data_IF_147954021268
#
_entry.id   IF_147954021268
#
_cell.length_a   1.000
_cell.length_b   1.000
_cell.length_c   1.000
_cell.angle_alpha   90.00
_cell.angle_beta   90.00
_cell.angle_gamma   90.00
#
_symmetry.space_group_name_H-M   'P 1'
#
loop_
_entity.id
_entity.type
_entity.pdbx_description
1 polymer ?
#
# COMPACT_ATOMS: atom_id res chain seq x y z
N UNK A 1 -2.34 -10.19 -6.90
CA UNK A 1 -2.30 -11.77 -7.17
C UNK A 1 -3.96 -12.13 -7.38
N UNK A 2 -4.93 -11.61 -6.73
CA UNK A 2 -6.20 -11.93 -6.94
C UNK A 2 -7.08 -11.87 -8.26
N UNK A 3 -6.56 -10.46 -9.00
CA UNK A 3 -7.26 -9.94 -10.36
C UNK A 3 -7.30 -10.74 -11.07
N UNK A 4 -5.67 -11.94 -11.41
CA UNK A 4 -5.86 -12.73 -12.44
C UNK A 4 -6.49 -14.28 -11.82
N UNK A 5 -6.66 -14.18 -10.43
CA UNK A 5 -7.60 -15.58 -10.40
C UNK A 5 -8.38 -15.40 -10.53
N UNK A 6 -9.53 -14.23 -10.73
CA UNK A 6 -10.69 -14.21 -11.19
C UNK A 6 -11.31 -14.57 -12.84
N UNK A 7 -10.42 -14.31 -13.36
CA UNK A 7 -10.30 -14.52 -14.99
C UNK A 7 -9.85 -15.76 -15.06
N UNK A 8 -8.81 -16.77 -14.62
CA UNK A 8 -8.21 -17.55 -15.09
C UNK A 8 -9.28 -19.45 -14.96
N UNK A 9 -10.06 -18.72 -14.29
CA UNK A 9 -11.18 -20.31 -14.12
C UNK A 9 -11.63 -20.09 -15.74
N UNK A 10 -12.32 -21.31 -16.50
CA UNK A 10 -13.35 -21.33 -17.14
C UNK A 10 -14.63 -21.06 -16.73
N UNK A 11 -15.53 -20.58 -16.13
CA UNK A 11 -16.62 -20.10 -15.91
C UNK A 11 -17.88 -19.87 -17.24
N UNK A 12 -18.74 -20.91 -17.20
CA UNK A 12 -19.74 -20.42 -18.12
C UNK A 12 -20.49 -19.65 -17.60
N UNK A 13 -20.76 -18.35 -18.24
CA UNK A 13 -21.49 -16.93 -17.86
C UNK A 13 -22.90 -17.29 -18.00
N UNK A 14 -23.41 -18.72 -18.74
CA UNK A 14 -24.80 -18.50 -19.00
C UNK A 14 -25.50 -19.03 -18.19
N UNK A 15 -24.76 -19.99 -17.24
CA UNK A 15 -24.87 -20.87 -16.07
C UNK A 15 -25.17 -19.93 -14.87
N UNK A 16 -26.57 -19.63 -14.54
CA UNK A 16 -26.21 -18.54 -13.13
C UNK A 16 -26.04 -19.66 -11.73
N UNK A 17 -25.99 -21.18 -11.68
CA UNK A 17 -25.41 -21.70 -10.85
C UNK A 17 -23.92 -21.87 -10.36
N UNK A 18 -23.71 -22.03 -11.61
CA UNK A 18 -21.86 -22.26 -11.83
C UNK A 18 -21.13 -20.00 -11.59
N UNK A 19 -21.76 -19.68 -11.69
CA UNK A 19 -21.63 -18.54 -11.59
C UNK A 19 -21.37 -18.07 -9.88
N UNK A 20 -23.01 -18.26 -9.36
CA UNK A 20 -22.89 -18.06 -7.89
C UNK A 20 -21.99 -19.19 -7.41
N UNK A 21 -21.72 -20.50 -7.28
CA UNK A 21 -20.78 -20.95 -6.68
C UNK A 21 -19.11 -20.68 -7.01
N UNK A 22 -19.03 -19.85 -8.04
CA UNK A 22 -17.83 -19.66 -8.95
C UNK A 22 -17.52 -18.11 -7.29
N UNK A 23 -18.45 -17.42 -7.24
CA UNK A 23 -18.70 -16.29 -6.50
C UNK A 23 -18.29 -16.53 -5.00
N UNK A 24 -18.47 -17.82 -4.47
CA UNK A 24 -18.85 -18.02 -3.30
C UNK A 24 -17.24 -18.82 -3.04
N UNK A 25 -16.33 -19.20 -3.80
CA UNK A 25 -15.22 -19.87 -3.50
C UNK A 25 -14.18 -18.61 -4.02
N UNK A 26 -14.94 -17.57 -4.77
CA UNK A 26 -13.95 -16.63 -4.94
C UNK A 26 -13.72 -15.44 -3.51
N UNK A 27 -14.83 -15.48 -2.71
CA UNK A 27 -15.35 -14.84 -1.85
C UNK A 27 -14.65 -15.68 -0.43
N UNK A 28 -14.14 -17.12 -0.56
CA UNK A 28 -13.80 -17.93 0.49
C UNK A 28 -11.59 -17.55 0.35
N UNK A 29 -11.60 -17.79 -0.87
CA UNK A 29 -10.26 -17.83 -1.06
C UNK A 29 -9.52 -16.13 -0.95
N UNK A 30 -10.44 -15.28 -1.03
CA UNK A 30 -9.87 -13.99 -1.21
C UNK A 30 -10.02 -13.64 0.42
N UNK A 31 -11.36 -14.22 1.80
CA UNK A 31 -11.33 -13.96 2.80
C UNK A 31 -10.19 -14.36 3.70
N UNK A 32 -9.83 -15.81 3.08
CA UNK A 32 -8.62 -16.21 3.88
C UNK A 32 -7.54 -15.92 3.43
N UNK A 33 -7.31 -15.36 2.33
CA UNK A 33 -5.92 -14.71 2.03
C UNK A 33 -5.97 -13.00 2.87
N UNK A 34 -6.81 -12.78 3.35
CA UNK A 34 -6.95 -11.33 3.74
C UNK A 34 -6.95 -11.51 4.95
N UNK A 35 -7.38 -12.80 5.80
CA UNK A 35 -7.34 -13.17 7.37
C UNK A 35 -5.65 -13.51 7.50
N UNK A 36 -5.17 -14.40 6.50
CA UNK A 36 -3.70 -14.38 6.89
C UNK A 36 -3.11 -13.31 6.60
N UNK A 37 -3.31 -11.84 5.91
CA UNK A 37 -2.37 -11.10 5.77
C UNK A 37 -2.40 -9.88 6.90
N UNK A 38 -3.82 -9.75 7.03
CA UNK A 38 -4.14 -9.64 8.84
C UNK A 38 -3.49 -10.09 9.94
N UNK A 39 -3.47 -11.24 10.31
CA UNK A 39 -2.74 -12.20 11.43
C UNK A 39 -0.93 -11.79 11.37
N UNK A 40 -0.75 -11.89 10.02
CA UNK A 40 0.53 -11.39 9.42
C UNK A 40 1.06 -10.09 10.29
N UNK A 41 0.12 -9.10 9.58
CA UNK A 41 0.07 -7.50 9.87
C UNK A 41 -0.46 -7.25 12.04
N UNK A 42 -1.23 -7.72 11.92
CA UNK A 42 -1.25 -7.93 13.67
C UNK A 42 0.27 -8.06 14.35
N UNK A 43 0.87 -9.80 13.85
CA UNK A 43 1.87 -10.37 14.65
C UNK A 43 3.57 -8.89 14.27
N UNK A 44 3.16 -8.68 12.97
CA UNK A 44 4.56 -7.66 12.69
C UNK A 44 4.35 -6.33 13.59
N UNK A 45 3.02 -5.83 13.61
CA UNK A 45 2.71 -4.08 14.37
C UNK A 45 3.48 -4.86 16.28
N UNK A 46 2.32 -5.53 16.44
CA UNK A 46 2.53 -6.38 17.98
C UNK A 46 4.07 -6.36 18.42
N UNK A 47 4.43 -6.97 17.79
CA UNK A 47 6.09 -7.49 17.80
C UNK A 47 6.89 -6.14 17.84
N UNK A 48 6.69 -5.25 16.85
CA UNK A 48 7.48 -4.06 17.20
C UNK A 48 6.68 -2.85 18.10
N UNK A 49 5.78 -3.48 18.33
CA UNK A 49 5.17 -2.23 19.41
C UNK A 49 5.29 -2.88 20.97
N UNK A 50 5.59 -3.94 20.99
CA UNK A 50 6.41 -4.80 22.06
C UNK A 50 7.35 -4.76 22.34
N UNK A 51 8.74 -4.54 21.25
CA UNK A 51 10.18 -4.30 21.29
C UNK A 51 10.65 -3.48 21.54
N UNK A 52 9.99 -2.20 21.10
CA UNK A 52 10.80 -0.99 20.21
C UNK A 52 10.13 0.04 21.06
N UNK A 53 9.00 -0.13 22.23
CA UNK A 53 7.92 0.89 23.24
C UNK A 53 8.74 1.11 23.82
N UNK A 54 9.25 2.53 24.02
CA UNK A 54 10.19 3.70 25.14
C UNK A 54 11.76 3.20 25.12
N UNK A 55 12.39 2.22 24.34
CA UNK A 55 13.26 1.52 23.88
C UNK A 55 14.64 2.96 23.25
N UNK A 56 15.79 3.04 23.72
CA UNK A 56 16.19 3.78 23.62
C UNK A 56 17.89 3.03 22.79
N UNK A 57 18.34 4.20 22.01
CA UNK A 57 19.33 3.44 21.10
C UNK A 57 20.66 3.06 21.59
N UNK A 58 21.07 3.36 22.94
CA UNK A 58 21.91 3.29 23.75
C UNK A 58 21.61 1.83 24.41
N UNK A 59 20.39 1.48 24.63
CA UNK A 59 20.07 0.30 25.07
C UNK A 59 19.90 -0.93 24.35
N UNK A 60 19.61 -0.76 22.65
CA UNK A 60 19.80 -1.71 21.30
C UNK A 60 21.41 -1.32 21.02
N UNK A 61 22.15 -0.76 20.99
CA UNK A 61 23.54 -1.22 20.55
C UNK A 61 24.35 -1.61 21.67
N UNK A 62 23.89 -1.96 23.15
CA UNK A 62 23.98 -2.84 23.95
C UNK A 62 23.99 -4.20 24.13
N UNK A 63 22.63 -4.32 23.67
CA UNK A 63 21.98 -5.57 23.30
C UNK A 63 22.74 -6.53 21.58
N UNK A 64 22.88 -5.79 20.86
CA UNK A 64 23.59 -6.01 19.44
C UNK A 64 25.91 -6.26 19.92
N UNK A 65 25.82 -5.68 20.51
CA UNK A 65 27.45 -6.04 21.07
C UNK A 65 27.53 -6.91 21.91
N UNK A 66 26.26 -7.78 23.13
CA UNK A 66 26.52 -8.59 23.77
C UNK A 66 26.02 -9.53 22.15
N UNK A 67 25.38 -9.92 21.65
CA UNK A 67 25.16 -10.41 20.41
C UNK A 67 26.43 -10.76 19.34
N UNK A 68 27.14 -9.95 19.10
CA UNK A 68 28.49 -9.89 18.08
C UNK A 68 28.05 -9.22 16.48
N UNK A 69 26.72 -8.62 16.50
CA UNK A 69 26.29 -7.82 15.46
C UNK A 69 26.56 -6.29 15.72
N UNK A 70 27.37 -5.92 14.58
CA UNK A 70 28.31 -4.56 14.82
C UNK A 70 26.75 -3.53 13.94
N UNK A 71 26.08 -2.74 15.17
CA UNK A 71 24.82 -1.99 14.43
C UNK A 71 25.18 -0.52 14.59
N UNK A 72 27.04 0.18 15.17
CA UNK A 72 27.00 0.90 15.72
C UNK A 72 26.73 2.20 14.85
N UNK A 73 26.48 1.75 13.10
CA UNK A 73 26.34 2.53 12.18
C UNK A 73 24.74 3.31 12.66
N UNK A 74 23.97 2.36 13.03
CA UNK A 74 22.56 2.27 12.76
C UNK A 74 21.46 2.89 14.10
N UNK A 75 22.66 2.38 15.11
CA UNK A 75 21.72 3.08 16.56
C UNK A 75 22.58 3.42 17.10
N UNK A 76 23.51 4.85 17.06
CA UNK A 76 24.18 5.56 17.82
C UNK A 76 24.32 5.32 19.18
N UNK A 77 24.79 5.61 20.19
CA UNK A 77 24.64 5.33 22.25
C UNK A 77 24.46 7.24 22.30
N UNK A 78 22.91 7.03 21.65
CA UNK A 78 22.46 8.22 22.50
C UNK A 78 21.10 7.77 23.03
N UNK A 79 20.83 8.51 24.02
CA UNK A 79 19.28 8.16 24.71
C UNK A 79 18.11 8.52 24.10
N UNK A 80 18.30 8.83 22.51
CA UNK A 80 16.95 9.16 21.65
C UNK A 80 16.12 7.36 21.77
N UNK A 81 14.74 8.16 21.89
CA UNK A 81 14.06 7.09 21.13
C UNK A 81 13.74 6.11 19.76
N UNK A 82 14.30 4.85 20.14
CA UNK A 82 14.58 4.15 18.37
C UNK A 82 12.92 4.51 17.29
N UNK A 83 13.61 5.45 16.42
CA UNK A 83 12.42 5.65 15.44
C UNK A 83 11.85 4.08 14.53
N UNK A 84 10.57 3.16 14.77
CA UNK A 84 10.59 2.42 13.98
C UNK A 84 10.54 2.27 12.45
N UNK A 85 11.75 2.29 11.73
CA UNK A 85 11.93 1.73 10.29
C UNK A 85 12.27 0.41 9.69
N UNK A 86 11.62 0.22 8.72
CA UNK A 86 12.04 -1.39 8.03
C UNK A 86 13.44 -1.81 8.47
N UNK A 87 14.68 -0.95 8.65
CA UNK A 87 15.85 -1.55 8.02
C UNK A 87 15.97 -1.50 9.80
N UNK A 88 15.81 -0.40 10.65
CA UNK A 88 16.27 -0.65 12.37
C UNK A 88 15.10 -1.94 13.07
N UNK A 89 14.28 -2.61 12.24
CA UNK A 89 13.59 -3.31 12.72
C UNK A 89 14.26 -4.42 12.55
N UNK A 90 14.62 -4.63 11.34
CA UNK A 90 15.41 -5.92 11.27
C UNK A 90 16.40 -6.30 11.88
N UNK A 91 17.61 -5.23 11.70
CA UNK A 91 18.67 -5.02 13.11
C UNK A 91 18.25 -5.48 14.41
N UNK A 92 17.10 -4.76 15.23
CA UNK A 92 16.84 -4.74 16.56
C UNK A 92 16.36 -6.27 16.53
N UNK A 93 15.25 -6.64 15.58
CA UNK A 93 15.21 -8.65 15.68
C UNK A 93 15.93 -9.43 15.87
N UNK A 94 17.26 -9.13 14.93
CA UNK A 94 18.74 -9.66 15.40
C UNK A 94 19.32 -9.47 16.33
N UNK A 95 19.33 -8.41 17.12
CA UNK A 95 19.92 -7.77 18.25
C UNK A 95 19.36 -8.83 19.02
N UNK A 96 18.14 -8.67 19.36
CA UNK A 96 16.76 -9.18 20.61
C UNK A 96 16.74 -10.54 20.44
N UNK A 97 16.75 -11.34 19.36
CA UNK A 97 16.31 -12.44 18.95
C UNK A 97 17.18 -13.67 18.16
N UNK A 98 18.14 -13.09 18.17
CA UNK A 98 19.22 -13.54 17.57
C UNK A 98 19.48 -13.36 15.79
N UNK A 99 20.91 -13.59 15.14
CA UNK A 99 21.61 -12.87 13.84
C UNK A 99 20.08 -14.27 13.14
N UNK A 100 19.35 -15.62 13.03
CA UNK A 100 18.60 -15.65 12.54
C UNK A 100 17.21 -15.05 11.79
N UNK A 101 16.83 -14.35 12.90
CA UNK A 101 15.80 -13.10 13.11
C UNK A 101 15.72 -12.32 11.52
N UNK A 102 17.28 -11.55 12.13
CA UNK A 102 17.27 -11.02 11.41
C UNK A 102 17.23 -11.31 9.44
N UNK A 103 18.26 -12.48 9.28
CA UNK A 103 17.93 -13.37 7.97
C UNK A 103 16.49 -13.45 7.70
N UNK A 104 15.65 -14.53 8.34
CA UNK A 104 14.18 -14.23 7.86
C UNK A 104 13.36 -13.01 7.46
N UNK A 105 13.73 -11.72 8.46
CA UNK A 105 12.98 -10.90 7.87
C UNK A 105 13.42 -9.96 6.81
N UNK A 106 14.66 -10.45 6.33
CA UNK A 106 15.44 -10.09 5.05
C UNK A 106 14.38 -10.79 3.85
N UNK A 107 14.75 -12.21 4.06
CA UNK A 107 13.72 -13.18 3.16
C UNK A 107 12.67 -12.86 3.17
N UNK A 108 11.41 -12.29 4.43
CA UNK A 108 10.54 -11.94 4.04
C UNK A 108 10.25 -10.53 3.68
N UNK A 109 11.10 -9.69 3.71
CA UNK A 109 10.88 -8.43 2.54
C UNK A 109 10.99 -8.30 1.69
N UNK A 110 12.32 -9.43 1.27
CA UNK A 110 12.19 -9.71 -0.62
C UNK A 110 11.09 -10.44 -1.11
N UNK A 111 10.68 -11.59 -0.54
CA UNK A 111 9.48 -12.13 -1.08
C UNK A 111 8.49 -11.31 -0.48
N UNK A 112 8.32 -10.20 -0.23
CA UNK A 112 7.22 -9.11 -0.16
C UNK A 112 7.45 -8.33 -1.64
N UNK A 113 8.30 -8.03 -1.41
CA UNK A 113 8.71 -6.70 -2.93
C UNK A 113 8.67 -7.93 -4.40
N UNK A 114 9.09 -9.23 -4.28
CA UNK A 114 8.65 -10.15 -5.35
C UNK A 114 7.21 -10.16 -5.70
N UNK A 115 6.35 -10.51 -4.55
CA UNK A 115 4.73 -10.30 -4.58
C UNK A 115 4.30 -9.23 -5.14
N UNK A 116 4.82 -7.79 -4.63
CA UNK A 116 4.40 -6.55 -4.83
C UNK A 116 4.70 -6.04 -6.77
N UNK A 117 5.84 -6.40 -7.09
CA UNK A 117 6.37 -6.70 -8.44
C UNK A 117 5.25 -7.32 -9.21
N UNK A 118 4.92 -8.53 -9.22
CA UNK A 118 4.09 -9.73 -10.15
C UNK A 118 2.91 -8.89 -9.50
N UNK A 119 1.77 -8.52 -9.08
CA UNK A 119 1.10 -7.90 -8.34
C UNK A 119 0.74 -6.99 -9.34
N UNK A 120 1.85 -5.45 -9.30
CA UNK A 120 2.06 -4.42 -9.65
C UNK A 120 2.03 -4.67 -11.60
N UNK A 121 2.38 -6.06 -12.20
CA UNK A 121 2.88 -5.92 -13.23
C UNK A 121 1.34 -6.63 -14.29
N UNK A 122 0.42 -6.87 -13.16
CA UNK A 122 -0.82 -7.63 -13.71
C UNK A 122 -1.86 -6.59 -13.69
N UNK A 123 -1.68 -5.74 -12.61
CA UNK A 123 -3.25 -5.09 -12.34
C UNK A 123 -2.81 -3.92 -13.79
N UNK A 124 -1.40 -2.99 -13.74
CA UNK A 124 -0.90 -2.26 -15.19
C UNK A 124 -0.90 -3.06 -16.40
N UNK A 125 -1.35 -4.62 -16.27
CA UNK A 125 -2.04 -4.76 -17.62
C UNK A 125 -3.18 -4.72 -17.95
N UNK A 126 -4.30 -4.44 -17.22
CA UNK A 126 -5.50 -4.64 -17.17
C UNK A 126 -5.87 -3.01 -17.38
N UNK A 127 -5.13 -2.42 -16.47
CA UNK A 127 -5.09 -0.59 -16.65
C UNK A 127 -4.96 -0.07 -18.22
N UNK A 128 -3.77 -0.72 -18.97
CA UNK A 128 -3.09 -0.45 -19.92
C UNK A 128 -4.25 -0.71 -21.51
N UNK A 129 -4.43 -2.31 -20.91
CA UNK A 129 -4.96 -2.62 -22.10
C UNK A 129 -6.62 -2.58 -21.89
N UNK A 130 -7.12 -2.19 -20.99
CA UNK A 130 -8.38 -1.64 -20.53
C UNK A 130 -8.62 -0.32 -21.08
N UNK A 131 -8.20 0.79 -20.40
CA UNK A 131 -8.07 2.32 -20.41
C UNK A 131 -6.97 2.38 -22.04
N UNK A 132 -6.13 1.97 -22.17
CA UNK A 132 -5.39 2.63 -23.16
C UNK A 132 -5.30 2.12 -24.36
N UNK A 133 -5.79 0.71 -24.17
CA UNK A 133 -6.35 0.27 -25.20
C UNK A 133 -4.91 -0.68 -26.15
N UNK A 134 -3.69 -0.53 -25.72
CA UNK A 134 -2.05 -0.73 -25.66
C UNK A 134 -1.52 -1.83 -25.03
N UNK A 135 -1.47 -2.56 -26.14
CA UNK A 135 -0.45 -4.33 -25.96
C UNK A 135 0.63 -4.21 -25.88
N UNK A 136 1.06 -4.18 -24.26
CA UNK A 136 2.65 -4.03 -24.38
C UNK A 136 3.11 -5.55 -24.06
N UNK A 137 4.38 -6.14 -24.74
CA UNK A 137 5.40 -7.25 -24.03
C UNK A 137 5.14 -6.92 -22.24
N UNK A 138 4.79 -8.44 -22.08
CA UNK A 138 5.46 -8.26 -19.96
C UNK A 138 6.88 -7.72 -19.83
N UNK A 139 7.82 -8.39 -20.19
CA UNK A 139 9.40 -7.28 -20.04
C UNK A 139 9.34 -5.99 -20.30
N UNK A 140 8.77 -5.70 -21.21
CA UNK A 140 8.87 -4.16 -21.01
C UNK A 140 8.54 -3.00 -20.60
N UNK A 141 7.10 -3.94 -19.74
CA UNK A 141 6.13 -3.02 -19.03
C UNK A 141 6.78 -3.53 -17.54
N UNK A 142 7.30 -4.68 -16.78
CA UNK A 142 8.47 -4.61 -15.77
C UNK A 142 9.64 -3.77 -16.03
N UNK A 143 10.05 -3.65 -17.08
CA UNK A 143 11.37 -2.65 -17.30
C UNK A 143 10.80 -1.45 -16.98
N UNK A 144 9.99 -0.75 -17.75
CA UNK A 144 9.78 0.63 -17.64
C UNK A 144 9.38 0.89 -16.16
N UNK A 145 8.53 -0.03 -16.08
CA UNK A 145 7.52 0.57 -14.22
C UNK A 145 9.00 0.18 -13.48
N UNK A 146 9.98 -0.04 -13.66
CA UNK A 146 11.17 -0.68 -12.33
C UNK A 146 12.02 0.14 -12.72
N UNK A 147 12.29 0.79 -14.07
CA UNK A 147 13.13 1.78 -14.22
C UNK A 147 12.48 3.34 -13.56
N UNK A 148 11.28 3.83 -13.77
CA UNK A 148 10.69 4.38 -13.28
C UNK A 148 10.35 4.72 -11.56
N UNK A 149 10.62 3.54 -11.17
CA UNK A 149 10.32 3.15 -9.96
C UNK A 149 12.19 3.46 -9.18
N UNK A 150 13.14 2.71 -9.56
CA UNK A 150 14.35 2.97 -9.20
C UNK A 150 15.04 4.06 -9.23
N UNK A 151 14.80 4.57 -10.46
CA UNK A 151 15.53 5.81 -11.30
C UNK A 151 15.40 6.78 -9.76
N UNK A 152 14.27 7.44 -8.98
CA UNK A 152 13.99 8.52 -7.96
C UNK A 152 14.79 8.19 -6.79
N UNK A 153 14.99 7.11 -6.64
CA UNK A 153 15.09 6.83 -5.18
C UNK A 153 17.03 6.57 -5.67
N UNK A 154 17.71 5.82 -6.50
CA UNK A 154 19.00 5.79 -6.53
C UNK A 154 19.25 6.88 -7.12
N UNK A 155 18.77 7.82 -8.00
CA UNK A 155 19.15 9.52 -7.87
C UNK A 155 19.04 10.36 -6.59
N UNK A 156 18.25 10.29 -5.31
CA UNK A 156 18.22 10.54 -4.22
C UNK A 156 19.49 9.83 -3.61
N UNK A 157 19.23 8.68 -3.71
CA UNK A 157 20.75 8.13 -2.83
C UNK A 157 22.38 8.31 -3.51
N UNK A 158 22.51 8.89 -4.21
CA UNK A 158 23.65 9.07 -5.23
C UNK A 158 23.66 10.63 -5.13
N UNK A 159 22.76 12.16 -5.12
CA UNK A 159 22.68 13.48 -4.98
C UNK A 159 22.67 13.79 -2.96
N UNK A 160 22.04 13.00 -2.48
CA UNK A 160 21.28 13.53 -1.04
C UNK A 160 21.67 12.98 0.41
N UNK A 161 22.53 13.56 1.42
CA UNK A 161 22.34 12.84 2.63
C UNK A 161 21.09 12.36 2.86
N UNK A 162 20.64 11.05 4.14
CA UNK A 162 19.74 10.57 4.18
C UNK A 162 18.63 11.45 4.69
N UNK A 163 18.75 12.71 4.77
CA UNK A 163 17.21 13.22 5.84
C UNK A 163 16.44 14.01 4.29
N UNK A 164 16.51 13.89 3.20
CA UNK A 164 15.05 14.10 1.90
C UNK A 164 15.12 12.81 1.79
N UNK A 165 15.08 11.59 2.20
CA UNK A 165 14.19 10.57 1.65
C UNK A 165 12.89 10.15 2.32
N UNK A 166 12.58 10.84 3.84
CA UNK A 166 11.42 10.64 4.20
C UNK A 166 10.20 11.24 3.34
N UNK A 167 10.83 12.55 2.80
CA UNK A 167 9.66 13.57 1.66
C UNK A 167 9.42 13.06 0.63
N UNK A 168 10.50 11.98 -0.10
CA UNK A 168 9.77 11.52 -0.65
C UNK A 168 8.53 10.20 -1.18
N UNK A 169 8.93 9.62 0.39
CA UNK A 169 7.96 8.72 0.97
C UNK A 169 6.75 9.37 1.28
N UNK A 170 6.65 10.58 1.81
CA UNK A 170 5.39 11.34 2.02
C UNK A 170 4.62 12.12 0.92
N UNK A 171 5.45 12.05 -0.34
CA UNK A 171 4.86 12.61 -1.22
C UNK A 171 3.98 10.91 -2.19
N UNK A 172 4.89 10.28 -1.89
CA UNK A 172 4.18 8.82 -2.87
C UNK A 172 2.98 8.39 -1.87
N UNK A 173 2.82 8.61 -0.35
CA UNK A 173 1.87 8.20 0.22
C UNK A 173 0.47 9.41 -0.23
N UNK A 174 0.84 10.64 -0.03
CA UNK A 174 -0.13 12.08 -0.62
C UNK A 174 -0.93 11.21 -2.21
N UNK A 175 0.11 10.69 -2.97
CA UNK A 175 -0.34 10.55 -4.24
C UNK A 175 -1.49 9.32 -4.32
N UNK A 176 -1.28 7.88 -3.42
CA UNK A 176 -1.32 7.19 -3.69
C UNK A 176 -2.87 7.27 -2.64
N UNK A 177 -2.93 8.10 -1.73
CA UNK A 177 -3.94 8.66 -0.85
C UNK A 177 -5.50 9.16 -1.73
N UNK A 178 -4.42 10.34 -3.10
CA UNK A 178 -5.64 10.83 -4.03
C UNK A 178 -6.34 9.99 -5.27
N UNK A 179 -5.43 8.74 -5.11
CA UNK A 179 -6.03 7.90 -5.89
C UNK A 179 -7.27 6.65 -5.94
N UNK A 180 -6.76 6.32 -4.12
CA UNK A 180 -7.81 5.44 -3.83
C UNK A 180 -9.04 6.10 -4.38
N UNK A 181 -9.81 6.44 -3.68
CA UNK A 181 -10.91 7.31 -3.80
C UNK A 181 -11.77 7.04 -4.81
N UNK A 182 -11.21 6.96 -6.31
CA UNK A 182 -11.58 6.91 -7.47
C UNK A 182 -12.11 5.54 -7.75
N UNK A 183 -10.73 5.15 -7.50
CA UNK A 183 -11.00 2.83 -7.52
C UNK A 183 -12.07 3.12 -6.68
N UNK A 184 -12.17 3.23 -5.59
CA UNK A 184 -13.22 2.66 -4.55
C UNK A 184 -14.51 3.16 -5.30
N UNK A 185 -14.66 4.46 -5.41
CA UNK A 185 -16.62 4.95 -6.18
C UNK A 185 -16.34 4.16 -7.34
N UNK A 186 -15.23 3.92 -8.50
CA UNK A 186 -15.90 3.31 -9.54
C UNK A 186 -16.40 1.72 -9.29
N UNK A 187 -15.31 1.30 -8.31
CA UNK A 187 -16.06 0.13 -8.17
C UNK A 187 -17.17 -0.42 -7.17
N UNK A 188 -17.70 0.83 -6.58
CA UNK A 188 -19.02 1.13 -5.75
C UNK A 188 -20.46 0.75 -6.63
N UNK A 189 -19.64 2.09 -7.90
CA UNK A 189 -20.99 2.13 -8.49
C UNK A 189 -21.01 0.99 -9.78
N UNK A 190 -20.03 0.28 -10.06
CA UNK A 190 -20.18 -0.77 -11.19
C UNK A 190 -20.69 -1.88 -10.09
N UNK A 191 -20.35 -2.26 -8.79
CA UNK A 191 -21.39 -3.01 -8.46
C UNK A 191 -22.52 -3.03 -7.78
N UNK A 192 -22.89 -1.68 -7.69
CA UNK A 192 -24.61 -1.15 -7.07
C UNK A 192 -24.92 -0.97 -8.46
N UNK A 193 -24.52 -0.98 -9.80
CA UNK A 193 -25.74 -0.83 -11.46
C UNK A 193 -25.98 -2.58 -11.55
N UNK A 194 -27.04 -2.18 -11.32
CA UNK A 194 -28.46 -3.89 -12.43
C UNK A 194 -28.04 -3.88 -13.90
N UNK A 195 -27.68 -2.76 -14.25
CA UNK A 195 -26.99 -2.78 -15.68
C UNK A 195 -25.96 -3.15 -15.99
N UNK A 196 -25.06 -3.35 -15.16
CA UNK A 196 -23.59 -4.19 -15.07
C UNK A 196 -23.60 -5.34 -14.41
N UNK A 197 -24.22 -5.61 -13.35
CA UNK A 197 -24.19 -6.79 -12.48
C UNK A 197 -25.32 -7.87 -13.17
N UNK A 198 -26.45 -7.25 -13.32
CA UNK A 198 -27.79 -7.82 -13.48
C UNK A 198 -28.09 -8.61 -12.48
N UNK A 199 -28.61 -10.14 -12.25
CA UNK A 199 -29.15 -10.42 -11.24
C UNK A 199 -28.19 -10.73 -9.63
N UNK A 200 -26.60 -10.51 -10.04
CA UNK A 200 -25.68 -10.65 -8.85
C UNK A 200 -25.04 -9.13 -8.17
N UNK A 201 -26.17 -8.42 -8.17
CA UNK A 201 -26.08 -6.85 -7.93
C UNK A 201 -26.16 -6.88 -6.05
N UNK A 202 -25.51 -6.25 -5.93
CA UNK A 202 -25.42 -5.86 -4.33
C UNK A 202 -27.13 -5.80 -3.94
N UNK A 203 -26.86 -6.28 -2.46
CA UNK A 203 -28.32 -6.63 -1.54
C UNK A 203 -28.32 -5.27 -1.29
N UNK A 204 -29.02 -4.26 -0.73
CA UNK A 204 -29.45 -3.31 -0.27
C UNK A 204 -28.65 -2.79 1.06
N UNK A 205 -28.43 -4.04 2.08
CA UNK A 205 -27.54 -3.84 3.16
C UNK A 205 -25.91 -3.51 3.01
N UNK A 206 -25.89 -4.29 1.50
CA UNK A 206 -24.55 -4.55 1.22
C UNK A 206 -24.08 -3.04 0.49
N UNK A 207 -25.46 -2.52 -0.01
CA UNK A 207 -25.20 -1.51 -0.81
C UNK A 207 -25.08 -0.06 -0.06
N UNK A 208 -25.64 -0.08 0.91
CA UNK A 208 -25.24 0.55 2.05
C UNK A 208 -23.65 0.44 2.64
N UNK A 209 -23.56 -0.76 3.79
CA UNK A 209 -22.58 -0.92 3.50
C UNK A 209 -21.10 -0.20 3.27
N UNK A 210 -21.25 -0.76 1.84
CA UNK A 210 -20.37 0.03 1.01
C UNK A 210 -20.03 1.17 0.72
N UNK A 211 -21.01 1.78 0.79
CA UNK A 211 -21.63 3.17 0.56
C UNK A 211 -20.98 3.91 1.78
N UNK A 212 -21.06 3.70 3.20
CA UNK A 212 -20.64 4.42 4.28
C UNK A 212 -19.06 3.92 4.23
N UNK A 213 -18.00 2.58 3.99
CA UNK A 213 -16.89 2.66 4.00
C UNK A 213 -16.46 3.67 3.46
N UNK A 214 -16.87 3.03 1.58
CA UNK A 214 -16.39 4.69 1.01
C UNK A 214 -16.27 6.13 1.12
N UNK A 215 -17.64 6.69 1.91
CA UNK A 215 -17.69 7.92 2.23
C UNK A 215 -17.03 8.12 3.15
N UNK A 216 -16.40 7.09 3.83
CA UNK A 216 -15.37 7.29 5.27
C UNK A 216 -14.07 7.35 5.00
N UNK A 217 -13.58 6.08 3.86
CA UNK A 217 -12.58 6.31 2.86
C UNK A 217 -11.93 7.63 2.49
N UNK A 218 -13.40 8.53 1.80
CA UNK A 218 -13.10 9.53 1.37
C UNK A 218 -12.29 10.37 2.14
N UNK A 219 -13.61 10.63 3.30
CA UNK A 219 -13.32 11.70 4.17
C UNK A 219 -11.55 11.57 4.94
N UNK A 220 -11.34 9.74 4.73
CA UNK A 220 -10.16 9.86 5.86
C UNK A 220 -8.60 10.58 4.53
N UNK A 221 -8.98 10.04 3.69
CA UNK A 221 -8.10 10.49 2.05
C UNK A 221 -8.04 11.84 2.47
N UNK A 222 -9.10 12.67 2.27
CA UNK A 222 -8.77 14.43 1.94
C UNK A 222 -8.15 14.69 3.00
N UNK A 223 -8.39 14.39 4.71
CA UNK A 223 -7.79 14.62 5.57
C UNK A 223 -6.30 14.09 5.74
N UNK A 224 -5.86 13.55 5.18
CA UNK A 224 -4.49 13.23 5.16
C UNK A 224 -4.05 14.16 3.94
N UNK A 225 -4.54 14.38 2.55
CA UNK A 225 -4.07 15.15 1.55
C UNK A 225 -4.24 16.67 2.17
N UNK A 226 -5.21 16.87 3.21
CA UNK A 226 -5.07 18.11 3.82
C UNK A 226 -3.89 18.84 4.81
N UNK A 227 -3.72 17.33 5.60
CA UNK A 227 -2.62 17.65 6.73
C UNK A 227 -1.22 17.93 6.11
N UNK A 228 -1.25 16.99 4.63
CA UNK A 228 0.03 16.68 4.19
C UNK A 228 0.31 18.01 3.28
N UNK A 229 -0.77 18.69 2.97
CA UNK A 229 -0.27 20.25 2.17
C UNK A 229 0.21 21.60 3.02
N UNK A 230 -0.71 20.96 4.35
CA UNK A 230 -0.17 22.13 5.50
C UNK A 230 1.06 22.01 5.89
N UNK A 231 1.61 20.58 6.23
CA UNK A 231 3.01 20.38 7.14
C UNK A 231 3.84 20.93 5.81
N UNK A 232 3.67 20.51 4.68
CA UNK A 232 4.95 20.68 3.62
C UNK A 232 5.00 22.10 2.93
N UNK A 233 4.20 22.37 2.87
CA UNK A 233 3.91 23.82 2.02
C UNK A 233 3.76 25.44 2.66
N UNK A 234 4.84 26.27 2.65
CA UNK A 234 4.48 27.14 3.39
C UNK A 234 3.33 28.31 3.31
N UNK A 235 2.39 28.75 4.17
CA UNK A 235 1.11 29.38 4.40
C UNK A 235 1.15 30.84 3.25
N UNK A 236 1.41 30.29 2.15
CA UNK A 236 0.96 31.31 1.09
C UNK A 236 -0.22 31.50 0.12
N UNK A 237 -1.16 32.41 0.19
CA UNK A 237 -2.40 32.57 -0.11
C UNK A 237 -2.36 31.86 -1.96
N UNK A 238 -1.64 31.89 -2.25
CA UNK A 238 -1.14 31.51 -3.74
C UNK A 238 -1.48 29.31 -3.73
N UNK A 239 -0.63 28.86 -2.73
CA UNK A 239 -0.93 27.90 -2.67
C UNK A 239 -2.23 27.03 -1.45
N UNK A 240 -2.89 28.04 -1.24
CA UNK A 240 -4.22 28.41 -0.98
C UNK A 240 -5.23 28.28 -1.64
N UNK A 241 -5.08 29.22 -2.92
CA UNK A 241 -6.02 29.25 -3.69
C UNK A 241 -5.95 27.87 -4.67
N UNK A 242 -4.32 27.52 -5.04
CA UNK A 242 -4.36 26.50 -6.12
C UNK A 242 -4.67 24.92 -5.76
N UNK A 243 -4.40 25.28 -4.23
CA UNK A 243 -4.85 23.75 -3.61
C UNK A 243 -6.68 23.64 -3.75
N UNK A 244 -7.06 24.57 -3.07
CA UNK A 244 -8.75 25.28 -2.71
C UNK A 244 -8.89 24.73 -4.78
N UNK A 245 -8.41 25.21 -5.36
CA UNK A 245 -8.97 24.46 -7.02
C UNK A 245 -8.95 23.23 -7.16
N UNK A 246 -7.65 22.62 -6.60
CA UNK A 246 -7.46 21.07 -6.73
C UNK A 246 -8.79 20.38 -6.33
N UNK A 247 -8.84 20.79 -4.68
CA UNK A 247 -9.88 20.39 -4.15
C UNK A 247 -11.51 20.32 -4.57
N UNK A 248 -11.43 21.21 -5.15
CA UNK A 248 -12.47 21.44 -5.91
C UNK A 248 -13.02 20.43 -7.28
N UNK A 249 -11.92 20.80 -8.17
CA UNK A 249 -11.82 19.72 -9.19
C UNK A 249 -12.13 18.52 -8.95
N UNK A 250 -11.23 18.13 -7.68
CA UNK A 250 -11.21 16.64 -7.32
C UNK A 250 -12.31 16.05 -6.85
N UNK A 251 -13.63 16.76 -5.92
CA UNK A 251 -14.67 16.68 -5.68
C UNK A 251 -15.66 16.68 -6.97
N UNK A 252 -15.27 17.51 -7.93
CA UNK A 252 -16.02 17.39 -8.90
C UNK A 252 -16.14 16.79 -9.86
N UNK A 253 -14.70 15.83 -9.90
CA UNK A 253 -14.16 14.81 -10.85
C UNK A 253 -15.11 13.49 -9.98
N UNK A 254 -15.20 13.21 -9.48
CA UNK A 254 -15.07 12.61 -8.02
C UNK A 254 -17.24 12.25 -7.88
N UNK A 255 -17.83 13.46 -7.78
CA UNK A 255 -19.13 13.71 -7.91
C UNK A 255 -19.75 13.21 -9.60
N UNK A 256 -18.87 13.56 -10.71
CA UNK A 256 -18.94 13.45 -11.71
C UNK A 256 -19.22 11.87 -12.47
N UNK A 257 -18.45 10.75 -11.50
CA UNK A 257 -18.30 9.38 -11.52
C UNK A 257 -19.39 8.79 -10.89
#
# INVERSE_FOLDING_TARGET
ATAVSFQSRQINRKNKAEVSDANRYYFIESAIALFVSLVINIFVVGVFAAGMNDVTNSHVSNLCNERGINASDVFTDDDSIISGDIYRGGIFLGCEFGKAYLYIWAVGLLAAGQSSTMTGTYTGQFVMEGFLHMKWKRWKRVLLTRTIAILPTVSVALMQDVNHVSGMNDFLNALMSMQLPFAMLATYLFTASKTLMGDFVNDRKNNIFMGVVTTFLIGLNLYFVTNFVMENFPMTWLVFVGFGVFLVFYTVVLGFL
#
